data_IF_065283770651
#
_entry.id   IF_065283770651
#
_cell.length_a   1.000
_cell.length_b   1.000
_cell.length_c   1.000
_cell.angle_alpha   90.00
_cell.angle_beta   90.00
_cell.angle_gamma   90.00
#
_symmetry.space_group_name_H-M   'P 1'
#
loop_
_entity.id
_entity.type
_entity.pdbx_description
1 polymer ?
#
# COMPACT_ATOMS: atom_id res chain seq x y z
N UNK A 1 2.81 20.99 3.70
CA UNK A 1 2.08 19.99 3.11
C UNK A 1 0.68 20.11 4.54
N UNK A 2 -0.41 20.27 4.24
CA UNK A 2 -1.28 19.91 6.11
C UNK A 2 -1.30 18.32 5.92
N UNK A 3 -1.40 17.83 6.56
CA UNK A 3 -1.78 16.13 6.46
C UNK A 3 -3.65 16.34 6.70
N UNK A 4 -4.10 15.37 5.88
CA UNK A 4 -5.91 15.04 5.91
C UNK A 4 -5.88 14.15 6.58
N UNK A 5 -4.86 12.74 6.30
CA UNK A 5 -5.62 11.55 6.73
C UNK A 5 -3.86 11.43 7.84
N UNK A 6 -4.13 11.00 9.07
CA UNK A 6 -3.16 10.71 9.78
C UNK A 6 -3.95 9.48 10.47
N UNK A 7 -2.68 8.36 10.74
CA UNK A 7 -2.45 7.35 11.94
C UNK A 7 -1.55 7.17 13.25
N UNK A 8 -1.89 7.04 14.53
CA UNK A 8 -0.33 6.88 15.17
C UNK A 8 -0.94 5.62 15.60
N UNK A 9 0.46 4.87 15.93
CA UNK A 9 0.27 3.28 16.09
C UNK A 9 -1.04 2.51 16.11
N UNK A 10 -1.50 2.78 15.16
CA UNK A 10 -2.78 2.15 14.97
C UNK A 10 -2.71 1.05 14.67
N UNK A 11 -3.49 0.34 15.65
CA UNK A 11 -3.58 -1.32 15.78
C UNK A 11 -5.03 -2.21 15.78
N UNK A 12 -4.75 -3.47 15.38
CA UNK A 12 -5.84 -4.09 15.48
C UNK A 12 -5.66 -5.63 15.26
N UNK A 13 -6.36 -6.94 15.97
CA UNK A 13 -6.04 -7.50 16.86
C UNK A 13 -7.13 -8.36 16.46
N UNK A 14 -7.04 -10.18 16.01
CA UNK A 14 -8.15 -10.84 15.59
C UNK A 14 -7.02 -11.90 16.02
N UNK A 15 -8.42 -12.75 17.01
CA UNK A 15 -7.84 -14.13 17.42
C UNK A 15 -5.89 -14.28 17.64
N UNK A 16 -5.94 -12.91 18.73
CA UNK A 16 -4.24 -12.63 18.95
C UNK A 16 -3.34 -12.47 18.25
N UNK A 17 -3.63 -12.03 17.05
CA UNK A 17 -2.56 -12.02 16.13
C UNK A 17 -3.18 -10.35 16.02
N UNK A 18 -2.13 -10.09 15.31
CA UNK A 18 -2.18 -8.38 15.35
C UNK A 18 -1.85 -8.41 13.40
N UNK A 19 -3.26 -7.96 13.14
CA UNK A 19 -3.29 -8.04 11.40
C UNK A 19 -2.93 -6.41 10.87
N UNK A 20 -2.62 -5.27 11.47
CA UNK A 20 -2.15 -4.00 11.51
C UNK A 20 -1.59 -3.55 13.05
N UNK A 21 -0.60 -3.26 13.11
CA UNK A 21 0.88 -3.46 14.19
C UNK A 21 1.52 -2.05 13.96
N UNK A 22 0.92 -1.06 14.60
CA UNK A 22 1.51 0.51 14.86
C UNK A 22 1.85 0.77 13.33
N UNK A 23 0.33 1.27 12.58
CA UNK A 23 0.51 1.87 11.76
C UNK A 23 0.63 3.34 11.69
N UNK A 24 1.51 4.16 11.69
CA UNK A 24 1.70 5.87 11.61
C UNK A 24 2.02 5.99 10.04
N UNK A 25 0.73 6.61 9.35
CA UNK A 25 0.36 6.70 7.77
C UNK A 25 0.30 8.37 8.17
N UNK A 26 0.49 9.13 6.94
CA UNK A 26 0.41 10.69 6.74
C UNK A 26 -0.08 10.43 5.12
N UNK A 27 -1.23 11.21 4.99
CA UNK A 27 -1.60 11.27 3.70
C UNK A 27 -2.00 13.04 3.64
N UNK A 28 -0.84 13.24 2.75
CA UNK A 28 -0.88 15.25 2.55
C UNK A 28 -2.00 14.92 1.60
N UNK A 29 -2.70 16.43 2.25
CA UNK A 29 -3.57 17.43 1.17
C UNK A 29 -3.72 17.37 -0.77
N UNK A 30 -4.58 16.68 -1.07
CA UNK A 30 -4.47 16.62 -2.76
C UNK A 30 -3.78 16.04 -3.26
N UNK A 31 -2.74 15.21 -2.15
CA UNK A 31 -2.08 13.78 -2.71
C UNK A 31 -2.83 12.50 -3.41
N UNK A 32 -2.98 11.56 -4.26
CA UNK A 32 -3.18 10.99 -4.66
C UNK A 32 -2.11 9.96 -3.93
N UNK A 33 -2.67 9.15 -2.98
CA UNK A 33 -1.43 8.62 -1.98
C UNK A 33 -2.30 6.52 -1.83
N UNK A 34 -0.96 5.90 -2.68
CA UNK A 34 -1.11 4.64 -2.89
C UNK A 34 -0.88 3.36 -1.49
N UNK A 35 -1.84 2.75 -0.91
CA UNK A 35 -1.47 1.75 0.00
C UNK A 35 -1.01 0.63 -0.71
N UNK A 36 0.33 0.42 -0.87
CA UNK A 36 0.70 -0.77 -1.59
C UNK A 36 1.08 -2.01 -0.74
N UNK A 37 0.71 -3.47 -1.21
CA UNK A 37 1.34 -4.51 -0.42
C UNK A 37 0.05 -5.53 -0.52
N UNK A 38 0.56 -7.18 -0.40
CA UNK A 38 0.46 -8.09 -1.00
C UNK A 38 -1.05 -8.05 -0.47
N UNK A 39 -1.48 -9.65 -0.68
CA UNK A 39 -2.71 -9.65 0.27
C UNK A 39 -2.53 -10.26 1.76
N UNK A 40 -3.03 -10.28 2.61
CA UNK A 40 -2.91 -10.04 3.81
C UNK A 40 -2.06 -9.44 4.20
N UNK A 41 -1.73 -8.13 3.79
CA UNK A 41 -0.72 -7.04 4.37
C UNK A 41 -1.02 -6.14 5.20
N UNK A 42 -2.60 -6.37 5.39
CA UNK A 42 -3.40 -5.64 6.28
C UNK A 42 -3.97 -3.72 5.82
N UNK A 43 -4.17 -3.96 4.17
CA UNK A 43 -4.41 -2.72 3.72
C UNK A 43 -6.13 -2.26 4.18
N UNK A 44 -6.88 -3.41 3.33
CA UNK A 44 -8.15 -3.61 3.95
C UNK A 44 -8.61 -3.38 5.01
N UNK A 45 -7.82 -3.81 6.25
CA UNK A 45 -8.05 -2.83 7.33
C UNK A 45 -7.92 -2.23 8.26
N UNK A 46 -6.71 -1.95 7.44
CA UNK A 46 -6.59 -0.17 7.98
C UNK A 46 -7.25 0.69 7.31
N UNK A 47 -7.65 0.48 5.83
CA UNK A 47 -8.83 1.63 5.76
C UNK A 47 -10.26 1.50 5.93
N UNK A 48 -10.80 -0.23 6.50
CA UNK A 48 -11.81 -0.12 7.30
C UNK A 48 -12.10 0.70 8.88
N UNK A 49 -10.76 0.83 9.70
CA UNK A 49 -10.41 1.41 10.76
C UNK A 49 -10.75 3.16 10.06
N UNK A 50 -9.98 3.46 9.23
CA UNK A 50 -9.91 4.88 8.58
C UNK A 50 -11.26 5.49 8.32
N UNK A 51 -12.39 4.62 7.67
CA UNK A 51 -13.57 4.57 6.94
C UNK A 51 -14.61 4.31 8.17
N UNK A 52 -14.13 4.41 9.34
CA UNK A 52 -15.29 4.23 11.02
C UNK A 52 -16.11 2.48 10.68
N UNK A 53 -15.97 1.82 10.17
CA UNK A 53 -16.31 0.73 9.65
C UNK A 53 -15.83 -0.28 10.23
N UNK A 54 -14.34 -0.36 11.53
CA UNK A 54 -14.24 -0.80 12.20
C UNK A 54 -13.37 -0.13 13.64
N UNK A 55 -13.34 -0.63 14.56
CA UNK A 55 -13.11 0.12 15.38
C UNK A 55 -11.27 -0.77 15.66
N UNK A 56 -10.34 0.43 16.10
CA UNK A 56 -8.81 0.24 16.64
C UNK A 56 -8.78 -0.51 17.61
N UNK A 57 -7.65 -1.52 18.21
CA UNK A 57 -7.72 -1.74 19.65
C UNK A 57 -6.88 -1.08 20.31
N UNK A 58 -5.94 -0.14 19.36
CA UNK A 58 -4.98 0.57 19.79
C UNK A 58 -4.71 1.59 19.24
N UNK A 59 -3.83 2.76 19.33
CA UNK A 59 -3.77 3.94 18.81
C UNK A 59 -4.55 4.70 17.98
N UNK A 60 -4.70 5.74 17.44
CA UNK A 60 -5.43 6.67 16.85
C UNK A 60 -5.31 6.86 15.54
N UNK A 61 -6.53 7.18 14.64
CA UNK A 61 -6.79 7.42 13.24
C UNK A 61 -7.48 8.76 12.98
N UNK A 62 -7.36 9.36 12.59
CA UNK A 62 -8.22 11.27 11.72
C UNK A 62 -8.11 11.32 10.42
N UNK A 63 -9.23 11.63 10.13
CA UNK A 63 -9.25 12.56 8.63
C UNK A 63 -10.05 14.36 9.33
N UNK A 64 -9.19 14.47 7.89
CA UNK A 64 -9.45 16.38 7.96
C UNK A 64 -9.83 16.84 9.58
N UNK A 65 -8.50 16.00 10.25
CA UNK A 65 -9.05 16.20 11.93
C UNK A 65 -9.77 15.84 12.81
N UNK A 66 -10.62 14.85 12.39
CA UNK A 66 -11.83 14.39 13.23
C UNK A 66 -11.71 12.56 13.44
N UNK A 67 -11.38 12.47 14.82
CA UNK A 67 -11.32 11.14 14.74
C UNK A 67 -12.39 10.17 14.08
N UNK A 68 -11.71 8.90 13.43
CA UNK A 68 -12.37 7.92 12.01
C UNK A 68 -13.26 7.45 13.26
N UNK A 69 -13.72 7.18 14.05
CA UNK A 69 -14.66 6.48 15.25
C UNK A 69 -15.73 7.03 15.57
N UNK A 70 -15.37 8.01 16.54
CA UNK A 70 -15.89 9.13 17.20
C UNK A 70 -16.83 9.42 16.19
N UNK A 71 -15.95 10.29 15.91
CA UNK A 71 -17.00 10.99 14.73
C UNK A 71 -17.60 10.84 13.01
N UNK A 72 -17.39 9.56 13.21
CA UNK A 72 -17.45 8.15 11.63
C UNK A 72 -18.94 8.64 11.27
N UNK A 73 -20.23 9.60 11.58
CA UNK A 73 -21.54 9.91 10.93
C UNK A 73 -21.00 11.42 10.38
N UNK A 74 -20.31 12.03 10.61
CA UNK A 74 -20.16 13.42 10.41
C UNK A 74 -18.96 13.29 9.38
N UNK A 75 -17.72 12.34 9.11
CA UNK A 75 -16.87 12.20 8.40
C UNK A 75 -17.81 11.35 7.15
N UNK A 76 -18.41 10.76 7.33
CA UNK A 76 -19.30 9.96 5.96
C UNK A 76 -20.12 10.81 4.91
N UNK A 77 -20.52 12.22 5.46
CA UNK A 77 -21.25 13.92 4.79
C UNK A 77 -19.46 13.69 3.52
N UNK A 78 -18.21 13.52 4.24
CA UNK A 78 -17.13 14.43 3.97
C UNK A 78 -16.21 13.30 3.07
N UNK A 79 -16.02 12.31 3.54
CA UNK A 79 -15.32 10.91 3.17
C UNK A 79 -16.25 10.27 1.91
N UNK A 80 -15.95 9.78 0.70
CA UNK A 80 -16.20 8.90 -0.16
C UNK A 80 -15.75 7.74 -0.45
N UNK A 81 -16.36 6.12 0.05
CA UNK A 81 -15.71 5.16 0.29
C UNK A 81 -16.26 3.98 -1.00
N UNK A 82 -15.22 3.40 -1.42
CA UNK A 82 -15.67 2.68 -2.36
C UNK A 82 -14.91 0.98 -2.03
N UNK A 83 -15.55 0.19 -1.40
CA UNK A 83 -14.57 -1.39 -1.04
C UNK A 83 -14.46 -1.90 -2.18
N UNK A 84 -13.69 -2.60 -1.93
CA UNK A 84 -13.42 -3.95 -2.97
C UNK A 84 -14.24 -4.66 -3.71
N UNK A 85 -15.32 -5.01 -2.85
CA UNK A 85 -16.30 -5.88 -3.35
C UNK A 85 -17.78 -4.87 -2.65
N UNK A 86 -17.89 -4.00 -3.68
CA UNK A 86 -19.37 -3.31 -3.11
C UNK A 86 -20.26 -4.14 -3.34
N UNK A 87 -21.31 -3.91 -2.60
CA UNK A 87 -22.55 -5.02 -2.61
C UNK A 87 -23.82 -4.15 -2.94
N UNK A 88 -24.42 -4.39 -4.09
CA UNK A 88 -25.54 -3.77 -4.41
C UNK A 88 -27.25 -4.68 -4.07
N UNK A 89 -28.03 -4.14 -4.38
CA UNK A 89 -29.22 -5.12 -4.58
C UNK A 89 -29.62 -5.54 -5.90
N UNK A 90 -29.30 -6.63 -6.38
CA UNK A 90 -29.06 -6.92 -7.80
C UNK A 90 -30.39 -6.48 -8.86
N UNK A 91 -31.64 -6.71 -8.01
CA UNK A 91 -32.84 -6.18 -8.59
C UNK A 91 -33.02 -4.61 -9.11
N UNK A 92 -32.62 -4.06 -8.45
CA UNK A 92 -32.16 -2.14 -8.69
C UNK A 92 -31.29 -2.30 -10.29
N UNK A 93 -31.86 -0.96 -10.69
CA UNK A 93 -31.68 -0.78 -11.91
C UNK A 93 -30.11 0.93 -10.72
N UNK A 94 -29.47 1.33 -12.23
CA UNK A 94 -28.33 2.36 -11.72
C UNK A 94 -29.31 3.43 -11.02
N UNK A 95 -30.45 3.47 -11.98
CA UNK A 95 -30.83 4.85 -11.52
C UNK A 95 -31.65 4.45 -9.68
N UNK A 96 -32.23 3.26 -9.79
CA UNK A 96 -33.02 3.06 -8.67
C UNK A 96 -31.79 2.76 -7.47
N UNK A 97 -30.42 2.19 -7.63
CA UNK A 97 -29.51 2.56 -6.30
C UNK A 97 -29.10 4.08 -5.86
N UNK A 98 -29.42 5.30 -6.91
CA UNK A 98 -28.58 6.47 -6.70
C UNK A 98 -30.13 6.94 -6.32
N UNK A 99 -31.10 6.90 -6.23
CA UNK A 99 -32.65 7.08 -5.36
C UNK A 99 -32.68 6.75 -4.11
N UNK A 100 -31.94 5.39 -4.15
CA UNK A 100 -32.18 4.75 -2.52
C UNK A 100 -31.22 5.69 -1.50
N UNK A 101 -30.16 5.87 -1.93
CA UNK A 101 -28.60 6.41 -1.21
C UNK A 101 -29.30 7.94 -1.31
N UNK A 102 -30.16 8.71 -2.35
CA UNK A 102 -30.11 10.09 -2.03
C UNK A 102 -31.09 10.13 -0.56
N UNK A 103 -31.81 8.99 -0.37
CA UNK A 103 -32.59 9.25 1.00
C UNK A 103 -31.84 9.41 2.35
N UNK A 104 -30.31 9.49 2.35
CA UNK A 104 -29.49 9.23 3.29
C UNK A 104 -28.63 10.32 2.92
N UNK A 105 -28.76 11.24 1.94
CA UNK A 105 -27.64 12.19 1.99
C UNK A 105 -28.81 13.95 1.81
N UNK A 106 -28.31 15.11 1.72
CA UNK A 106 -28.92 16.15 1.67
C UNK A 106 -29.37 16.52 0.10
N UNK A 107 -29.97 17.36 -0.34
CA UNK A 107 -30.57 17.53 -1.73
C UNK A 107 -29.75 17.78 -3.15
N UNK A 108 -28.58 17.95 -2.97
CA UNK A 108 -27.52 17.99 -4.22
C UNK A 108 -27.21 16.72 -4.41
N UNK A 109 -27.68 15.55 -3.78
CA UNK A 109 -26.99 14.20 -3.98
C UNK A 109 -27.48 13.92 -5.38
N UNK A 110 -28.49 13.76 -5.40
CA UNK A 110 -29.54 13.58 -6.53
C UNK A 110 -28.90 13.85 -8.18
N UNK A 111 -28.84 14.58 -8.32
CA UNK A 111 -28.66 15.56 -9.62
C UNK A 111 -27.07 15.45 -9.98
N UNK A 112 -26.45 15.27 -8.81
CA UNK A 112 -24.81 15.02 -9.08
C UNK A 112 -24.30 13.35 -9.03
N UNK A 113 -25.21 12.71 -8.77
CA UNK A 113 -25.55 11.38 -9.16
C UNK A 113 -25.65 11.00 -10.69
N UNK A 114 -26.58 11.49 -11.15
CA UNK A 114 -27.50 11.89 -12.57
C UNK A 114 -26.22 12.27 -13.70
N UNK A 115 -25.34 12.98 -12.94
CA UNK A 115 -24.68 14.02 -13.79
C UNK A 115 -22.97 12.97 -13.68
N UNK A 116 -23.07 12.16 -12.83
CA UNK A 116 -21.88 11.14 -12.97
C UNK A 116 -21.92 9.94 -13.59
N UNK A 117 -23.24 9.57 -13.64
CA UNK A 117 -24.25 8.27 -14.74
C UNK A 117 -23.70 8.52 -15.86
N UNK A 118 -24.31 9.81 -16.53
CA UNK A 118 -23.57 9.61 -17.80
C UNK A 118 -22.50 10.61 -17.70
N UNK A 119 -21.38 10.96 -17.07
CA UNK A 119 -20.16 10.88 -17.21
C UNK A 119 -19.18 9.78 -17.61
N UNK A 120 -19.81 8.78 -16.77
CA UNK A 120 -19.37 7.24 -16.84
C UNK A 120 -19.96 6.44 -17.96
N UNK A 121 -20.48 6.95 -18.91
CA UNK A 121 -21.38 6.50 -19.79
C UNK A 121 -21.99 5.06 -19.27
N UNK A 122 -22.84 5.20 -17.74
CA UNK A 122 -23.74 4.35 -17.39
C UNK A 122 -25.33 4.29 -17.63
N UNK A 123 -25.92 3.12 -18.42
CA UNK A 123 -27.38 2.86 -18.79
C UNK A 123 -28.08 3.34 -17.31
N UNK A 124 -29.20 4.04 -16.93
CA UNK A 124 -29.54 4.53 -15.96
C UNK A 124 -30.39 3.24 -16.00
N UNK A 125 -31.03 2.57 -17.04
CA UNK A 125 -32.20 1.22 -16.36
C UNK A 125 -31.74 0.42 -16.84
N UNK A 126 -30.25 0.00 -16.89
CA UNK A 126 -29.51 -1.19 -16.73
C UNK A 126 -29.24 -1.83 -15.16
N UNK A 127 -29.91 -3.07 -15.38
CA UNK A 127 -30.13 -3.42 -13.87
C UNK A 127 -28.45 -3.79 -13.51
N UNK A 128 -28.01 -3.98 -12.23
CA UNK A 128 -27.32 -3.58 -11.64
C UNK A 128 -26.19 -4.93 -11.63
N UNK A 129 -27.26 -6.16 -11.84
CA UNK A 129 -26.91 -7.57 -12.24
C UNK A 129 -26.49 -8.09 -13.05
N UNK A 130 -26.58 -7.15 -14.48
CA UNK A 130 -26.04 -7.18 -15.97
C UNK A 130 -25.70 -6.55 -15.91
N UNK A 131 -24.57 -5.73 -15.19
CA UNK A 131 -23.17 -4.49 -15.54
C UNK A 131 -21.60 -5.14 -15.49
N UNK A 132 -21.06 -5.26 -16.38
CA UNK A 132 -19.83 -5.89 -16.17
C UNK A 132 -19.26 -5.53 -15.34
N UNK A 133 -17.99 -5.63 -14.17
CA UNK A 133 -17.26 -5.49 -13.49
C UNK A 133 -17.06 -4.17 -13.46
N UNK A 134 -16.73 -3.39 -14.65
CA UNK A 134 -16.02 -2.06 -14.57
C UNK A 134 -17.45 -1.07 -14.95
N UNK A 135 -18.29 -1.75 -15.46
CA UNK A 135 -20.13 -0.99 -14.99
C UNK A 135 -20.00 -0.88 -13.43
N UNK A 136 -19.92 -2.02 -12.92
CA UNK A 136 -20.18 -2.35 -11.38
C UNK A 136 -19.58 -1.24 -10.68
N UNK A 137 -18.04 -1.36 -10.70
CA UNK A 137 -17.26 -0.30 -9.98
C UNK A 137 -17.94 1.15 -10.49
N UNK A 138 -17.62 1.61 -11.44
CA UNK A 138 -18.34 3.00 -12.17
C UNK A 138 -19.29 3.46 -11.31
N UNK A 139 -20.41 2.31 -10.97
CA UNK A 139 -21.64 2.70 -10.42
C UNK A 139 -21.05 2.87 -8.39
N UNK A 140 -20.04 2.25 -7.85
CA UNK A 140 -19.55 2.52 -6.65
C UNK A 140 -18.95 3.76 -6.71
N UNK A 141 -18.34 3.89 -7.83
CA UNK A 141 -17.90 5.31 -7.60
C UNK A 141 -18.55 6.57 -7.94
N UNK A 142 -19.76 6.62 -8.68
CA UNK A 142 -20.49 7.54 -8.80
C UNK A 142 -21.34 7.67 -7.39
N UNK A 143 -21.49 6.69 -6.65
CA UNK A 143 -22.09 6.74 -5.50
C UNK A 143 -21.49 7.71 -4.22
N UNK A 144 -19.86 6.62 -4.40
CA UNK A 144 -18.94 7.52 -3.54
C UNK A 144 -18.73 9.35 -3.47
N UNK A 145 -18.46 9.76 -5.02
CA UNK A 145 -18.34 10.59 -5.53
C UNK A 145 -19.75 11.99 -5.27
N UNK A 146 -21.19 11.33 -5.62
CA UNK A 146 -22.13 12.04 -5.72
C UNK A 146 -22.64 12.95 -4.13
N UNK A 147 -21.73 12.43 -3.02
CA UNK A 147 -22.11 13.42 -1.91
C UNK A 147 -21.08 14.58 -2.20
N UNK A 148 -19.83 14.77 -3.32
CA UNK A 148 -19.33 15.93 -3.42
C UNK A 148 -18.06 15.89 -2.33
N UNK A 149 -17.16 14.66 -1.96
CA UNK A 149 -16.50 14.48 -0.82
C UNK A 149 -14.99 15.18 -0.59
N UNK A 150 -14.66 15.50 0.35
CA UNK A 150 -12.73 15.94 0.19
C UNK A 150 -12.41 14.83 0.20
N UNK A 151 -12.76 13.76 0.90
CA UNK A 151 -11.64 12.55 0.70
C UNK A 151 -12.21 11.20 0.01
N UNK A 152 -11.49 10.65 -0.81
CA UNK A 152 -12.14 9.37 -1.74
C UNK A 152 -11.33 8.29 -1.25
N UNK A 153 -11.64 7.77 -0.83
CA UNK A 153 -11.16 6.27 -0.16
C UNK A 153 -11.62 4.30 -0.85
N UNK A 154 -11.05 4.06 -1.44
CA UNK A 154 -10.81 3.45 -2.38
C UNK A 154 -9.87 1.99 -2.11
N UNK A 155 -10.34 1.07 -1.70
CA UNK A 155 -9.95 -0.72 -1.44
C UNK A 155 -9.82 -1.75 -2.74
N UNK A 156 -8.88 -1.82 -3.34
CA UNK A 156 -8.56 -2.31 -4.51
C UNK A 156 -9.58 -2.25 -5.64
N UNK A 157 -9.66 -0.83 -5.91
CA UNK A 157 -10.72 -0.14 -7.05
C UNK A 157 -10.58 -1.04 -8.47
N UNK A 158 -9.73 -1.78 -8.61
CA UNK A 158 -9.17 -1.96 -9.80
C UNK A 158 -8.85 -3.58 -10.09
N UNK A 159 -9.01 -4.16 -9.05
CA UNK A 159 -9.27 -5.44 -8.56
C UNK A 159 -10.50 -6.18 -9.75
N UNK A 160 -9.48 -7.03 -10.63
CA UNK A 160 -10.33 -7.71 -11.34
C UNK A 160 -11.21 -7.00 -12.64
N UNK A 161 -10.96 -5.87 -12.45
CA UNK A 161 -11.10 -4.86 -14.50
C UNK A 161 -10.31 -5.87 -15.17
N UNK A 162 -10.74 -5.12 -16.56
CA UNK A 162 -10.24 -5.01 -17.81
C UNK A 162 -8.81 -3.87 -17.81
N UNK A 163 -7.79 -4.27 -18.72
CA UNK A 163 -6.75 -3.34 -18.83
C UNK A 163 -7.05 -1.98 -19.40
N UNK A 164 -8.00 -1.88 -20.25
CA UNK A 164 -8.93 -0.43 -20.38
C UNK A 164 -9.44 0.15 -19.60
N UNK A 165 -10.48 -0.54 -18.73
CA UNK A 165 -11.30 0.05 -17.77
C UNK A 165 -10.68 0.43 -16.44
N UNK A 166 -9.46 -0.25 -16.43
CA UNK A 166 -8.58 -0.28 -15.46
C UNK A 166 -7.32 1.27 -15.45
N UNK A 167 -7.04 1.76 -16.72
CA UNK A 167 -6.59 2.62 -16.67
C UNK A 167 -7.78 3.85 -17.16
N UNK A 168 -8.74 4.04 -17.81
CA UNK A 168 -9.68 4.62 -17.47
C UNK A 168 -10.08 5.24 -15.97
N UNK A 169 -10.48 3.91 -15.00
CA UNK A 169 -10.43 4.37 -13.88
C UNK A 169 -9.11 5.22 -12.98
N UNK A 170 -8.10 4.74 -13.36
CA UNK A 170 -6.58 5.26 -12.70
C UNK A 170 -6.87 6.79 -13.35
N UNK A 171 -6.94 7.22 -14.29
CA UNK A 171 -6.95 8.70 -15.10
C UNK A 171 -8.05 9.18 -14.84
N UNK A 172 -9.65 9.19 -14.40
CA UNK A 172 -10.21 9.44 -13.52
C UNK A 172 -9.59 10.30 -11.99
N UNK A 173 -8.76 9.40 -11.06
CA UNK A 173 -8.37 9.60 -10.10
C UNK A 173 -7.33 10.73 -10.10
N UNK A 174 -6.74 10.79 -11.33
CA UNK A 174 -5.89 12.45 -11.91
C UNK A 174 -6.71 13.61 -11.80
N UNK A 175 -7.56 13.37 -12.14
CA UNK A 175 -8.76 14.71 -12.35
C UNK A 175 -9.23 14.80 -11.65
N UNK A 176 -9.81 13.94 -10.67
CA UNK A 176 -10.14 14.16 -8.95
C UNK A 176 -9.36 14.62 -8.02
N UNK A 177 -8.16 14.15 -8.28
CA UNK A 177 -6.89 15.14 -7.36
C UNK A 177 -6.93 16.62 -7.88
N UNK A 178 -6.65 17.00 -9.23
CA UNK A 178 -6.44 17.70 -9.84
C UNK A 178 -7.83 18.99 -9.56
N UNK A 179 -8.66 18.53 -9.37
CA UNK A 179 -9.66 19.40 -8.34
C UNK A 179 -9.90 19.34 -7.19
N UNK A 180 -8.89 19.43 -6.56
CA UNK A 180 -8.51 19.55 -5.38
C UNK A 180 -8.71 18.31 -3.75
N UNK A 181 -9.26 17.09 -4.66
CA UNK A 181 -9.88 16.13 -3.28
C UNK A 181 -8.41 15.25 -3.18
N UNK A 182 -8.41 14.84 -1.76
CA UNK A 182 -7.44 13.83 -1.34
C UNK A 182 -8.10 12.33 -1.82
N UNK A 183 -7.00 11.43 -1.97
CA UNK A 183 -7.33 10.14 -2.48
C UNK A 183 -6.32 9.18 -1.80
N UNK A 184 -6.80 8.24 -1.30
CA UNK A 184 -6.45 7.11 -0.30
C UNK A 184 -6.36 6.05 -1.04
N UNK A 185 -5.87 5.19 -1.84
CA UNK A 185 -6.29 3.77 -2.71
C UNK A 185 -5.36 2.69 -1.75
N UNK A 186 -5.82 1.84 -1.37
CA UNK A 186 -4.99 0.14 -1.78
C UNK A 186 -4.80 -0.17 -3.10
N UNK A 187 -3.54 -0.88 -3.10
CA UNK A 187 -3.98 -1.64 -4.59
C UNK A 187 -2.64 -3.26 -4.03
N UNK A 188 -3.02 -3.54 -5.09
CA UNK A 188 -1.49 -5.12 -4.83
C UNK A 188 -0.91 -5.03 -6.57
N UNK A 189 -1.21 -4.04 -7.04
CA UNK A 189 -0.97 -3.57 -8.49
C UNK A 189 0.07 -2.37 -8.74
N UNK A 190 1.48 -2.72 -8.28
CA UNK A 190 1.95 -1.52 -7.86
C UNK A 190 2.63 -0.58 -9.27
N UNK A 191 3.04 -1.15 -10.28
CA UNK A 191 3.06 -0.98 -11.46
C UNK A 191 2.17 0.14 -12.45
N UNK A 192 0.84 -0.38 -11.96
CA UNK A 192 -0.18 0.42 -12.64
C UNK A 192 -0.69 1.76 -11.50
N UNK A 193 -0.40 1.88 -10.45
CA UNK A 193 -0.45 3.10 -9.55
C UNK A 193 0.82 3.57 -9.42
N UNK A 194 1.69 3.27 -9.73
CA UNK A 194 2.97 4.13 -10.02
C UNK A 194 2.78 5.49 -11.06
N UNK A 195 1.75 5.01 -12.21
CA UNK A 195 1.64 6.05 -13.36
C UNK A 195 0.77 7.00 -12.54
N UNK A 196 0.35 7.04 -11.83
CA UNK A 196 -1.28 7.71 -11.26
C UNK A 196 -0.55 8.42 -9.88
N UNK A 197 -0.30 7.94 -8.84
CA UNK A 197 0.03 7.86 -7.20
C UNK A 197 1.29 9.07 -7.19
N UNK A 198 0.97 10.12 -6.23
CA UNK A 198 2.13 10.91 -6.17
C UNK A 198 2.65 10.62 -4.43
N UNK A 199 2.18 9.47 -3.96
CA UNK A 199 2.69 9.25 -2.75
C UNK A 199 2.20 7.67 -2.48
N UNK A 200 3.03 7.17 -1.97
CA UNK A 200 3.17 5.84 -1.71
C UNK A 200 3.63 5.20 -0.14
N UNK A 201 2.65 4.47 0.07
CA UNK A 201 2.84 3.47 1.25
C UNK A 201 3.13 1.93 0.91
N UNK A 202 4.51 1.25 1.48
CA UNK A 202 4.50 -0.24 1.73
C UNK A 202 4.06 -0.40 2.85
N UNK A 203 2.99 -1.26 2.75
CA UNK A 203 2.55 -2.48 3.77
C UNK A 203 2.84 -4.14 3.56
N UNK A 204 3.97 -4.45 4.82
CA UNK A 204 3.84 -6.36 4.60
C UNK A 204 4.14 -6.93 6.51
N UNK A 205 2.74 -7.76 6.46
CA UNK A 205 2.40 -8.57 7.80
C UNK A 205 1.95 -7.34 8.99
N UNK A 206 1.25 -6.52 8.68
CA UNK A 206 0.52 -5.39 9.69
C UNK A 206 1.08 -4.31 9.32
N UNK A 207 2.40 -4.01 8.98
CA UNK A 207 2.97 -2.89 9.42
C UNK A 207 3.82 -2.08 8.15
N UNK A 208 3.62 -1.32 8.07
CA UNK A 208 3.59 0.31 7.19
C UNK A 208 5.57 0.33 7.24
N UNK A 209 6.48 -0.27 6.18
CA UNK A 209 7.39 -0.88 6.14
C UNK A 209 8.19 0.54 5.65
N UNK A 210 7.42 1.52 4.92
CA UNK A 210 8.28 2.95 4.25
C UNK A 210 6.80 3.61 3.27
N UNK A 211 6.81 5.02 4.09
CA UNK A 211 5.67 5.94 3.64
C UNK A 211 6.46 7.08 2.86
N UNK A 212 6.34 7.67 1.87
CA UNK A 212 6.95 8.86 0.97
C UNK A 212 6.24 9.33 -0.15
N UNK A 213 6.79 10.60 -0.65
CA UNK A 213 6.43 10.96 -2.31
C UNK A 213 7.63 10.17 -2.87
N UNK A 214 6.74 9.73 -4.58
CA UNK A 214 7.30 8.82 -5.10
C UNK A 214 8.69 10.03 -5.53
N UNK A 215 8.73 10.62 -5.41
CA UNK A 215 9.97 11.63 -5.87
C UNK A 215 11.29 11.58 -4.63
N UNK A 216 10.57 11.48 -3.16
CA UNK A 216 11.39 11.02 -2.29
C UNK A 216 11.91 9.83 -2.81
N UNK A 217 10.95 8.96 -2.83
CA UNK A 217 11.59 7.57 -2.71
C UNK A 217 12.56 7.02 -3.82
N UNK A 218 12.72 8.16 -5.22
CA UNK A 218 13.71 7.83 -6.22
C UNK A 218 14.91 8.55 -5.58
N UNK A 219 14.70 9.25 -5.05
CA UNK A 219 16.12 10.29 -4.24
C UNK A 219 16.65 9.27 -3.29
N UNK A 220 15.91 8.51 -2.66
CA UNK A 220 16.77 7.87 -1.29
C UNK A 220 16.66 6.77 -1.62
N UNK A 221 16.07 5.97 -2.52
CA UNK A 221 16.35 4.22 -2.66
C UNK A 221 17.34 4.24 -4.65
N UNK A 222 18.58 3.76 -4.32
CA UNK A 222 19.02 3.54 -5.81
C UNK A 222 19.59 2.48 -5.72
N UNK A 223 20.13 1.77 -7.25
CA UNK A 223 20.91 0.83 -7.39
C UNK A 223 21.88 1.10 -7.35
N UNK A 224 23.26 0.99 -7.27
CA UNK A 224 24.53 0.72 -7.21
C UNK A 224 24.74 -0.64 -7.91
N UNK A 225 25.80 -0.24 -9.37
CA UNK A 225 26.14 -1.63 -10.09
C UNK A 225 27.79 -1.16 -9.61
N UNK A 226 28.53 -1.36 -9.47
CA UNK A 226 30.25 -1.75 -9.34
C UNK A 226 31.10 -2.36 -10.04
N UNK A 227 32.11 -2.17 -11.09
CA UNK A 227 32.82 -2.91 -11.33
C UNK A 227 34.63 -2.65 -10.87
N UNK A 228 35.06 -4.04 -10.39
CA UNK A 228 36.21 -3.68 -9.30
C UNK A 228 37.33 -4.18 -9.86
N UNK A 229 38.50 -4.22 -9.76
CA UNK A 229 39.68 -4.51 -10.33
C UNK A 229 40.79 -5.79 -8.63
N UNK A 230 39.63 -5.06 -8.00
CA UNK A 230 40.93 -5.47 -6.49
C UNK A 230 39.66 -6.31 -5.60
N UNK A 231 39.75 -5.62 -4.08
CA UNK A 231 38.76 -6.13 -2.64
C UNK A 231 37.77 -4.82 -3.52
N UNK A 232 36.37 -5.21 -3.01
CA UNK A 232 35.42 -4.57 -3.49
C UNK A 232 35.10 -3.67 -2.10
N UNK A 233 34.47 -2.17 -2.23
CA UNK A 233 34.38 -1.77 -0.92
C UNK A 233 33.22 -2.41 0.03
N UNK A 234 32.65 -2.13 1.17
CA UNK A 234 31.78 -3.21 1.80
C UNK A 234 30.79 -1.96 1.57
N UNK A 235 29.49 -2.20 1.29
CA UNK A 235 28.40 -1.36 0.57
C UNK A 235 27.77 -0.94 2.07
N UNK A 236 28.04 -0.82 2.61
CA UNK A 236 27.55 -0.87 4.36
C UNK A 236 28.12 0.51 4.16
N UNK A 237 29.75 0.75 3.64
CA UNK A 237 29.71 2.18 3.80
C UNK A 237 29.03 3.28 3.11
N UNK A 238 28.36 2.60 2.05
CA UNK A 238 27.73 3.83 1.29
C UNK A 238 26.22 3.86 1.28
N UNK A 239 25.77 3.37 2.32
CA UNK A 239 24.67 3.42 2.78
C UNK A 239 23.80 2.31 3.25
N UNK A 240 22.46 2.38 4.03
CA UNK A 240 21.95 1.44 4.35
C UNK A 240 21.45 0.38 3.18
N UNK A 241 22.03 -0.99 3.63
CA UNK A 241 22.04 -1.63 2.44
C UNK A 241 20.50 -2.66 2.60
N UNK A 242 20.03 -2.50 1.59
CA UNK A 242 18.17 -2.94 1.89
C UNK A 242 18.91 -4.81 0.48
N UNK A 243 19.06 -4.84 -0.14
CA UNK A 243 19.55 -5.74 -0.80
C UNK A 243 20.91 -5.84 -1.32
N UNK A 244 21.56 -6.73 -1.80
CA UNK A 244 23.15 -7.06 -1.86
C UNK A 244 23.22 -8.57 -2.76
N UNK A 245 24.00 -7.91 -4.10
CA UNK A 245 24.30 -9.22 -4.53
C UNK A 245 25.49 -9.38 -5.58
N UNK A 246 26.71 -10.37 -5.28
CA UNK A 246 27.81 -9.77 -6.35
C UNK A 246 27.92 -11.23 -7.08
N UNK A 247 28.84 -11.33 -7.98
CA UNK A 247 29.16 -12.02 -8.88
C UNK A 247 30.68 -11.36 -9.63
N UNK A 248 31.63 -12.53 -9.55
CA UNK A 248 33.24 -12.42 -9.50
C UNK A 248 33.28 -10.72 -9.31
N UNK A 249 33.73 -9.79 -10.56
CA UNK A 249 34.32 -8.25 -9.98
C UNK A 249 33.17 -7.59 -10.44
N UNK A 250 31.61 -8.18 -10.46
CA UNK A 250 30.61 -7.58 -10.38
C UNK A 250 29.87 -7.46 -9.15
N UNK A 251 29.51 -6.06 -8.29
CA UNK A 251 28.60 -6.12 -7.34
C UNK A 251 27.64 -5.43 -7.74
N UNK A 252 26.24 -5.78 -7.07
CA UNK A 252 25.09 -4.27 -7.52
C UNK A 252 24.06 -4.25 -6.02
N UNK A 253 24.01 -3.16 -5.40
CA UNK A 253 23.28 -3.11 -3.96
C UNK A 253 21.96 -2.18 -4.71
N UNK A 254 21.18 -2.26 -3.63
CA UNK A 254 20.07 -1.42 -3.56
C UNK A 254 20.17 -1.21 -1.84
N UNK A 255 20.33 0.29 -1.98
CA UNK A 255 20.69 1.23 -1.41
C UNK A 255 19.41 2.42 -0.37
N UNK A 256 19.38 2.45 0.71
CA UNK A 256 18.23 3.38 0.89
C UNK A 256 19.34 4.35 1.65
N UNK A 257 19.07 5.31 1.69
CA UNK A 257 19.44 6.80 1.69
C UNK A 257 21.27 6.87 1.92
N UNK A 258 21.41 6.78 0.73
CA UNK A 258 22.93 6.81 -0.12
C UNK A 258 23.53 7.79 -0.07
N UNK A 259 24.75 7.35 0.69
CA UNK A 259 26.22 8.18 1.57
C UNK A 259 26.64 8.95 -0.06
N UNK A 260 26.00 9.84 -0.81
CA UNK A 260 26.75 11.17 -1.52
C UNK A 260 28.52 10.68 -1.50
N UNK A 261 28.80 11.03 -0.66
CA UNK A 261 30.32 11.52 -0.62
C UNK A 261 30.87 10.48 -0.75
N UNK A 262 30.56 9.08 -0.25
CA UNK A 262 31.43 7.91 -0.67
C UNK A 262 31.21 7.39 -1.58
N UNK A 263 30.02 7.62 -2.71
CA UNK A 263 29.91 7.36 -3.82
C UNK A 263 30.53 7.82 -4.56
N UNK A 264 31.08 9.48 -4.27
CA UNK A 264 31.81 10.05 -5.21
C UNK A 264 33.21 9.89 -4.80
N UNK A 265 33.94 9.55 -4.14
CA UNK A 265 35.10 9.44 -3.09
C UNK A 265 34.95 7.79 -4.02
N UNK A 266 34.37 6.96 -4.31
CA UNK A 266 34.52 5.36 -4.67
C UNK A 266 35.52 5.74 -6.18
N UNK A 267 34.13 6.55 -6.85
CA UNK A 267 34.50 6.90 -8.26
C UNK A 267 35.70 7.04 -8.82
N UNK A 268 36.65 7.80 -8.04
CA UNK A 268 37.67 8.22 -7.98
C UNK A 268 38.57 7.27 -7.31
N UNK A 269 38.72 6.21 -6.51
CA UNK A 269 39.42 5.26 -6.68
C UNK A 269 40.39 4.39 -7.51
N UNK A 270 41.46 3.95 -7.41
CA UNK A 270 42.19 3.18 -8.13
C UNK A 270 41.55 1.65 -8.05
N UNK A 271 41.22 1.03 -9.11
CA UNK A 271 40.62 -0.04 -9.04
C UNK A 271 39.29 -0.65 -9.21
N UNK A 272 38.68 0.79 -8.99
CA UNK A 272 37.31 0.74 -9.47
C UNK A 272 37.12 1.19 -11.33
N UNK A 273 36.46 -0.01 -11.68
CA UNK A 273 36.08 0.58 -13.38
C UNK A 273 34.85 1.26 -13.79
N UNK A 274 34.11 1.02 -12.72
CA UNK A 274 33.02 1.88 -13.46
C UNK A 274 31.69 1.80 -12.13
N UNK A 275 31.19 2.39 -11.71
CA UNK A 275 30.07 2.96 -10.94
C UNK A 275 28.93 3.10 -11.42
N UNK A 276 27.81 2.34 -11.51
CA UNK A 276 26.44 3.09 -12.06
C UNK A 276 25.53 3.15 -11.29
N UNK A 277 24.60 4.35 -10.97
CA UNK A 277 24.13 4.87 -9.69
C UNK A 277 22.01 4.67 -11.28
N UNK A 278 21.21 3.31 -10.81
CA UNK A 278 20.48 3.46 -11.73
C UNK A 278 18.77 3.66 -10.75
N UNK A 279 18.46 3.92 -11.25
CA UNK A 279 16.58 4.59 -10.91
C UNK A 279 15.99 3.14 -10.84
N UNK A 280 14.99 2.98 -9.77
CA UNK A 280 14.16 2.11 -9.32
C UNK A 280 12.54 1.89 -9.56
N UNK A 281 11.27 1.02 -10.15
CA UNK A 281 10.66 1.00 -9.92
C UNK A 281 10.01 0.88 -8.84
N UNK A 282 8.93 1.27 -8.71
CA UNK A 282 8.08 0.89 -7.23
C UNK A 282 8.38 -0.61 -7.28
N UNK A 283 8.15 -1.62 -7.76
CA UNK A 283 8.38 -3.17 -7.68
C UNK A 283 9.51 -3.66 -6.86
N UNK A 284 10.30 -2.97 -7.39
CA UNK A 284 12.14 -3.42 -7.44
C UNK A 284 11.98 -2.68 -5.84
N UNK A 285 11.75 -1.64 -5.65
CA UNK A 285 11.67 -0.72 -4.23
C UNK A 285 10.57 -1.65 -3.01
N UNK A 286 9.76 -1.82 -3.62
CA UNK A 286 8.87 -2.98 -2.64
C UNK A 286 9.73 -4.61 -2.67
N UNK A 287 10.29 -5.18 -3.53
CA UNK A 287 10.68 -6.33 -3.30
C UNK A 287 12.05 -5.98 -2.60
N UNK A 288 13.02 -4.93 -2.57
CA UNK A 288 14.17 -4.95 -1.61
C UNK A 288 13.79 -4.94 -0.40
N UNK A 289 12.83 -3.74 -0.05
CA UNK A 289 12.25 -3.22 1.07
C UNK A 289 11.65 -5.14 2.11
N UNK A 290 10.95 -5.43 0.85
CA UNK A 290 10.60 -7.28 1.65
C UNK A 290 11.93 -7.71 1.89
N UNK A 291 12.42 -7.86 1.54
CA UNK A 291 14.26 -8.79 1.35
C UNK A 291 14.40 -8.53 2.81
N UNK A 292 14.54 -7.34 2.77
CA UNK A 292 15.19 -6.75 4.09
C UNK A 292 14.21 -7.30 5.44
N UNK A 293 12.80 -7.15 5.04
CA UNK A 293 11.94 -6.87 6.46
C UNK A 293 12.17 -8.47 6.88
N UNK A 294 12.14 -9.52 5.94
CA UNK A 294 12.36 -10.99 6.34
C UNK A 294 14.01 -11.61 6.85
N UNK A 295 14.98 -10.44 6.50
CA UNK A 295 16.44 -11.02 7.58
C UNK A 295 15.81 -10.88 8.60
N UNK A 296 16.48 -12.47 9.22
CA UNK A 296 16.82 -12.31 10.67
C UNK A 296 17.58 -10.95 11.38
N UNK A 297 17.56 -10.59 12.50
CA UNK A 297 18.29 -9.08 12.94
C UNK A 297 19.67 -10.40 13.78
N UNK A 298 20.85 -9.68 12.99
CA UNK A 298 22.12 -9.94 12.95
C UNK A 298 23.00 -10.93 12.00
N UNK A 299 22.19 -10.90 10.65
CA UNK A 299 23.18 -11.16 9.53
C UNK A 299 23.79 -9.98 8.41
N UNK A 300 24.71 -9.87 9.03
CA UNK A 300 25.59 -9.42 8.43
C UNK A 300 25.44 -9.81 6.90
N UNK A 301 25.29 -8.92 5.55
CA UNK A 301 25.76 -9.49 4.77
C UNK A 301 27.75 -9.76 4.62
N UNK A 302 27.77 -10.89 4.78
CA UNK A 302 29.62 -11.06 4.77
C UNK A 302 29.65 -11.86 3.32
N UNK A 303 30.86 -10.84 2.92
CA UNK A 303 31.35 -10.67 1.62
C UNK A 303 31.94 -11.88 1.00
N UNK A 304 30.97 -13.01 1.58
CA UNK A 304 31.29 -14.37 0.53
C UNK A 304 29.95 -15.00 0.61
N UNK A 305 29.30 -14.85 -0.80
CA UNK A 305 27.76 -15.52 -0.71
C UNK A 305 27.63 -16.94 -0.91
N UNK A 306 28.01 -17.56 1.01
CA UNK A 306 28.19 -18.44 1.33
C UNK A 306 27.10 -18.47 2.37
N UNK A 307 25.84 -18.52 2.50
CA UNK A 307 25.23 -18.95 3.61
C UNK A 307 25.36 -20.09 4.68
N UNK A 308 25.98 -20.23 5.19
CA UNK A 308 26.60 -21.58 6.18
C UNK A 308 25.23 -22.52 6.51
N UNK A 309 25.10 -23.41 5.89
CA UNK A 309 23.96 -24.22 6.71
C UNK A 309 24.03 -24.79 7.75
N UNK A 310 25.05 -24.53 8.84
CA UNK A 310 25.14 -25.12 10.08
C UNK A 310 24.96 -24.61 11.10
N UNK A 311 23.89 -23.58 11.08
CA UNK A 311 23.03 -22.92 12.50
C UNK A 311 21.43 -23.09 12.53
N UNK A 312 20.98 -24.03 11.32
CA UNK A 312 19.42 -24.25 11.09
C UNK A 312 19.76 -25.64 11.78
N UNK A 313 20.43 -26.61 11.99
CA UNK A 313 20.09 -27.72 12.46
C UNK A 313 19.58 -27.96 14.03
N UNK A 314 20.31 -26.71 14.62
CA UNK A 314 20.31 -26.58 16.51
C UNK A 314 18.86 -26.21 16.86
N UNK A 315 18.74 -25.27 16.01
CA UNK A 315 17.03 -24.95 16.20
C UNK A 315 15.45 -26.12 16.20
N UNK A 316 15.86 -26.46 15.35
CA UNK A 316 14.94 -28.22 14.85
C UNK A 316 14.84 -28.87 16.03
N UNK A 317 15.91 -29.10 16.83
CA UNK A 317 16.27 -30.27 17.72
C UNK A 317 15.50 -29.80 19.12
N UNK A 318 15.49 -28.57 19.51
CA UNK A 318 14.56 -28.06 20.85
C UNK A 318 13.24 -27.98 20.46
N UNK A 319 12.99 -27.51 19.49
CA UNK A 319 11.05 -27.83 19.36
C UNK A 319 10.72 -29.37 19.47
N UNK A 320 11.46 -30.31 19.08
CA UNK A 320 11.01 -31.54 18.78
C UNK A 320 11.05 -32.18 20.05
N UNK A 321 11.50 -31.25 20.88
CA UNK A 321 12.24 -32.17 23.03
C UNK A 321 10.81 -31.63 23.64
N UNK A 322 9.78 -31.24 23.56
CA UNK A 322 8.79 -30.45 23.72
C UNK A 322 7.21 -30.44 23.65
N UNK A 323 7.34 -31.25 22.48
CA UNK A 323 5.58 -31.97 22.10
C UNK A 323 5.73 -33.28 22.06
N UNK A 324 5.86 -34.46 23.94
CA UNK A 324 5.20 -35.46 23.12
C UNK A 324 3.86 -35.01 24.54
N UNK A 325 2.78 -35.78 23.64
CA UNK A 325 1.86 -36.08 24.68
C UNK A 325 1.67 -37.20 25.67
N UNK A 326 1.12 -36.78 26.62
CA UNK A 326 1.41 -37.61 27.97
C UNK A 326 0.10 -38.42 27.79
N UNK A 327 -0.04 -39.78 27.31
CA UNK A 327 -1.36 -40.32 27.63
C UNK A 327 -1.92 -40.41 29.02
N UNK A 328 -2.97 -39.91 29.24
CA UNK A 328 -3.73 -40.58 30.64
C UNK A 328 -4.97 -40.34 29.83
N UNK A 329 -5.64 -41.40 30.20
CA UNK A 329 -7.28 -41.99 29.88
C UNK A 329 -7.16 -42.19 31.51
N UNK A 330 -8.54 -41.54 32.04
CA UNK A 330 -9.23 -42.72 32.98
C UNK A 330 -10.57 -42.68 32.59
N UNK A 331 -10.52 -44.28 32.67
CA UNK A 331 -12.30 -44.50 32.68
C UNK A 331 -13.31 -43.83 33.23
N UNK A 332 -14.45 -43.67 32.83
CA UNK A 332 -15.74 -43.27 33.37
C UNK A 332 -16.43 -42.99 31.98
#
# INVERSE_FOLDING_TARGET
>A
MDTIIATHELTKIFSGRAVVNRVNLSVPQGAIFALLGGNGAGKSTTIKMLTGLLPADAGTATILGEDCWADAIDLRYRVGYVPERPRFYDWMTVRDIGWFTAGFHEAGFAPRYADLVQRFRLDPAARLKTLSKGGYAKVGLALALAPDPEVLILDEPTSGLDLFIRREFLASMVELAGAGRTILLSSHGIAEVERVASHVGFMAEGRLLLAASIEELRKRIVRVRLHFDGLPPDPADLGQVLQFETSGRLWQAVLQDPNRLALDDLRQQTGIRDLEEMPLCLEEIYTALLTRFHRPEGVQATSNGRVRKSEIRDQKSEVRSKNRPGSFFPDF
#
